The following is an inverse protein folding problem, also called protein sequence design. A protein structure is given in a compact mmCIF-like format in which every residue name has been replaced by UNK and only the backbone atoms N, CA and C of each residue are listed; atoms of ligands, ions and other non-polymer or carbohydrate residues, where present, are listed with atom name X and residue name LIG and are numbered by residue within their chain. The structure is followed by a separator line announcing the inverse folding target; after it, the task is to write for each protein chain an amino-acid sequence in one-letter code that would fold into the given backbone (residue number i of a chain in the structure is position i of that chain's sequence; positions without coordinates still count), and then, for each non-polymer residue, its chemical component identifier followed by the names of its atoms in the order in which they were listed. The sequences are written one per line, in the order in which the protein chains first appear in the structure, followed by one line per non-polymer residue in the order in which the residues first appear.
data_IF_076777736614
#
_entry.id   IF_076777736614
#
_cell.length_a   1.000
_cell.length_b   1.000
_cell.length_c   1.000
_cell.angle_alpha   90.00
_cell.angle_beta   90.00
_cell.angle_gamma   90.00
#
_symmetry.space_group_name_H-M   'P 1'
#
loop_
_entity.id
_entity.type
_entity.pdbx_description
1 polymer ?
#
# COMPACT_ATOMS: atom_id res chain seq x y z
N UNK A 1 -12.34 14.33 -26.15
CA UNK A 1 -11.54 13.58 -25.57
C UNK A 1 -10.55 12.78 -26.40
N UNK A 2 -9.50 11.86 -26.12
CA UNK A 2 -8.68 10.92 -27.08
C UNK A 2 -9.21 9.44 -26.54
N UNK A 3 -9.65 9.28 -27.51
CA UNK A 3 -10.62 7.38 -27.32
C UNK A 3 -9.67 6.66 -26.76
N UNK A 4 -7.67 6.84 -26.77
CA UNK A 4 -7.25 6.22 -26.22
C UNK A 4 -6.71 6.10 -25.04
N UNK A 5 -6.84 7.56 -24.18
CA UNK A 5 -6.88 7.69 -23.13
C UNK A 5 -7.56 7.52 -21.86
N UNK A 6 -9.08 7.08 -22.46
CA UNK A 6 -9.94 6.94 -21.73
C UNK A 6 -10.05 5.29 -21.86
N UNK A 7 -9.75 4.37 -23.05
CA UNK A 7 -9.30 3.19 -23.04
C UNK A 7 -8.34 2.69 -22.15
N UNK A 8 -7.24 3.62 -21.88
CA UNK A 8 -6.07 3.10 -20.95
C UNK A 8 -6.51 3.19 -19.82
N UNK A 9 -7.29 4.50 -19.06
CA UNK A 9 -7.92 4.50 -17.76
C UNK A 9 -8.86 3.20 -17.28
N UNK A 10 -9.40 3.20 -18.28
CA UNK A 10 -10.76 2.11 -18.23
C UNK A 10 -10.17 0.60 -17.96
N UNK A 11 -8.79 0.56 -18.59
CA UNK A 11 -8.08 -1.06 -18.49
C UNK A 11 -7.25 -0.86 -16.95
N UNK A 12 -6.85 0.52 -16.78
CA UNK A 12 -6.54 0.83 -15.08
C UNK A 12 -7.22 1.27 -14.32
N UNK A 13 -8.59 1.10 -14.26
CA UNK A 13 -9.64 1.17 -13.45
C UNK A 13 -10.38 -0.21 -12.88
N UNK A 14 -10.42 -0.77 -14.28
CA UNK A 14 -11.29 -2.47 -13.79
C UNK A 14 -9.92 -2.98 -13.94
N UNK A 15 -10.06 -4.07 -12.25
CA UNK A 15 -9.01 -4.63 -12.16
C UNK A 15 -9.68 -6.23 -13.04
N UNK A 16 -11.06 -6.53 -13.42
CA UNK A 16 -11.82 -7.15 -14.20
C UNK A 16 -10.72 -7.31 -16.07
N UNK A 17 -10.96 -6.12 -16.25
CA UNK A 17 -10.47 -5.99 -17.68
C UNK A 17 -8.56 -6.63 -17.94
N UNK A 18 -7.82 -6.40 -16.83
CA UNK A 18 -6.07 -7.15 -16.12
C UNK A 18 -6.55 -8.62 -17.43
N UNK A 19 -7.54 -9.88 -16.88
CA UNK A 19 -7.33 -10.97 -17.57
C UNK A 19 -8.40 -11.29 -18.56
N UNK A 20 -8.22 -10.50 -19.32
CA UNK A 20 -9.18 -10.80 -20.80
C UNK A 20 -8.21 -11.13 -21.45
N UNK A 21 -8.84 -12.58 -22.43
CA UNK A 21 -8.32 -13.29 -23.09
C UNK A 21 -7.86 -11.89 -24.72
N UNK A 22 -7.10 -12.09 -25.18
CA UNK A 22 -7.22 -11.46 -26.48
C UNK A 22 -8.11 -11.07 -27.13
N UNK A 23 -9.31 -12.13 -27.43
CA UNK A 23 -10.66 -12.17 -28.38
C UNK A 23 -10.87 -10.67 -27.81
N UNK A 24 -11.41 -10.89 -26.75
CA UNK A 24 -11.88 -9.63 -25.57
C UNK A 24 -11.20 -8.67 -25.77
N UNK A 25 -10.04 -8.38 -25.82
CA UNK A 25 -9.96 -7.34 -25.72
C UNK A 25 -10.21 -6.55 -27.05
N UNK A 26 -9.93 -7.15 -27.76
CA UNK A 26 -9.71 -6.64 -29.31
C UNK A 26 -11.62 -6.09 -29.54
N UNK A 27 -12.79 -6.67 -28.85
CA UNK A 27 -13.71 -6.39 -28.90
C UNK A 27 -14.64 -5.02 -28.73
N UNK A 28 -13.29 -4.59 -27.25
CA UNK A 28 -12.87 -3.27 -26.45
C UNK A 28 -12.62 -2.34 -27.18
N UNK A 29 -11.66 -2.71 -28.05
CA UNK A 29 -10.60 -1.63 -29.05
C UNK A 29 -11.41 -1.88 -29.91
N UNK A 30 -11.75 -2.00 -31.32
CA UNK A 30 -12.59 -2.15 -31.98
C UNK A 30 -13.72 -0.85 -31.96
N UNK A 31 -14.52 -0.91 -31.70
CA UNK A 31 -15.33 -0.17 -31.16
C UNK A 31 -14.90 1.76 -30.86
N UNK A 32 -13.86 2.27 -30.98
CA UNK A 32 -12.90 3.10 -29.95
C UNK A 32 -12.55 4.01 -31.63
N UNK A 33 -12.45 3.43 -32.51
CA UNK A 33 -11.76 3.82 -34.06
C UNK A 33 -10.28 4.13 -33.48
N UNK A 34 -9.51 3.41 -33.17
CA UNK A 34 -8.00 4.12 -32.95
C UNK A 34 -7.53 3.87 -33.94
N UNK A 35 -6.12 4.38 -34.20
CA UNK A 35 -5.34 4.77 -34.46
C UNK A 35 -4.60 2.79 -35.07
N UNK A 36 -4.90 2.38 -36.38
CA UNK A 36 -4.45 0.93 -36.26
C UNK A 36 -3.11 0.33 -35.88
N UNK A 37 -1.93 1.86 -35.72
CA UNK A 37 -0.69 1.07 -35.20
C UNK A 37 -0.71 1.37 -33.35
N UNK A 38 -1.76 1.94 -33.39
CA UNK A 38 -2.03 1.88 -31.53
C UNK A 38 -3.04 0.90 -31.46
N UNK A 39 -3.77 0.67 -31.72
CA UNK A 39 -4.68 -0.81 -31.83
C UNK A 39 -3.60 -2.10 -31.40
N UNK A 40 -2.76 -1.95 -32.48
CA UNK A 40 -1.85 -3.30 -32.39
C UNK A 40 -0.50 -3.03 -31.50
N UNK A 41 -0.10 -2.26 -30.87
CA UNK A 41 0.24 -1.59 -29.66
C UNK A 41 0.01 -2.35 -28.84
N UNK A 42 -1.45 -2.01 -28.65
CA UNK A 42 -2.17 -2.53 -27.18
C UNK A 42 -2.53 -3.96 -27.18
N UNK A 43 -2.66 -4.83 -28.74
CA UNK A 43 -3.22 -5.82 -28.82
C UNK A 43 -2.12 -7.02 -28.38
N UNK A 44 -0.65 -6.60 -28.99
CA UNK A 44 0.45 -7.21 -29.02
C UNK A 44 1.00 -7.06 -27.21
N UNK A 45 0.60 -6.22 -26.86
CA UNK A 45 1.35 -5.67 -25.43
C UNK A 45 2.87 -5.13 -25.90
N UNK A 46 2.81 -4.44 -27.05
CA UNK A 46 4.43 -3.61 -27.21
C UNK A 46 4.10 -2.65 -26.53
N UNK A 47 4.71 -2.49 -24.94
CA UNK A 47 4.59 -0.77 -24.34
C UNK A 47 5.77 -0.09 -25.15
N UNK A 48 6.77 -0.46 -26.14
CA UNK A 48 8.05 0.35 -26.22
C UNK A 48 7.38 1.25 -27.26
N UNK A 49 6.58 0.14 -28.37
CA UNK A 49 5.69 0.77 -29.66
C UNK A 49 4.16 1.58 -29.05
N UNK A 50 4.03 1.16 -28.14
CA UNK A 50 2.46 2.35 -27.27
C UNK A 50 3.38 3.51 -26.99
N UNK A 51 4.36 3.61 -26.24
CA UNK A 51 4.98 4.75 -25.90
C UNK A 51 5.86 5.73 -26.58
N UNK A 52 6.48 5.56 -27.66
CA UNK A 52 6.45 6.11 -28.81
C UNK A 52 5.22 6.76 -29.19
N UNK A 53 4.72 5.81 -30.04
CA UNK A 53 3.25 6.36 -30.77
C UNK A 53 2.27 7.42 -29.99
N UNK A 54 2.58 7.22 -28.32
CA UNK A 54 1.49 8.18 -27.35
C UNK A 54 2.32 9.31 -27.00
N UNK A 55 3.71 9.20 -27.58
CA UNK A 55 5.03 10.55 -27.07
C UNK A 55 5.19 9.84 -25.39
N UNK A 56 4.94 9.33 -25.12
CA UNK A 56 5.18 9.40 -23.47
C UNK A 56 6.71 8.93 -23.30
N UNK A 57 7.54 10.59 -23.17
CA UNK A 57 9.14 10.48 -23.42
C UNK A 57 9.44 10.41 -21.36
N UNK A 58 8.72 10.55 -20.74
CA UNK A 58 9.07 10.38 -18.88
C UNK A 58 8.43 9.50 -18.45
N UNK A 59 9.66 8.58 -17.95
CA UNK A 59 9.03 7.42 -17.21
C UNK A 59 8.96 8.07 -15.25
N UNK A 60 7.75 7.66 -14.90
CA UNK A 60 7.52 8.07 -13.94
C UNK A 60 7.69 6.92 -12.98
N UNK A 61 8.40 7.13 -11.67
CA UNK A 61 8.66 6.14 -10.95
C UNK A 61 8.39 6.17 -9.75
N UNK A 62 7.38 5.35 -9.33
CA UNK A 62 7.42 5.16 -8.21
C UNK A 62 8.06 4.33 -6.95
N UNK A 63 8.62 5.00 -5.90
CA UNK A 63 9.36 4.04 -4.64
C UNK A 63 8.50 3.60 -3.85
N UNK A 64 8.10 2.21 -3.61
CA UNK A 64 7.62 1.50 -2.95
C UNK A 64 8.57 1.22 -1.46
N UNK A 65 8.54 1.74 -0.75
CA UNK A 65 9.11 1.33 1.08
C UNK A 65 8.11 0.33 1.91
N UNK A 66 8.64 -0.61 2.14
CA UNK A 66 7.92 -1.57 2.84
C UNK A 66 7.42 -1.05 4.05
N UNK A 67 6.73 -1.37 4.57
CA UNK A 67 6.33 -1.15 6.30
C UNK A 67 7.67 -1.78 6.88
N UNK A 68 7.85 -1.15 8.11
CA UNK A 68 8.96 -1.94 9.23
C UNK A 68 7.80 -3.08 9.94
N UNK A 69 8.66 -3.92 10.13
CA UNK A 69 7.72 -4.76 11.31
C UNK A 69 7.42 -4.33 12.41
N UNK A 70 6.85 -4.82 13.13
CA UNK A 70 6.94 -3.90 14.27
C UNK A 70 7.58 -5.06 15.24
N UNK A 71 8.87 -4.48 15.92
CA UNK A 71 9.47 -5.09 16.62
C UNK A 71 8.51 -5.49 17.57
N UNK A 72 9.33 -7.15 18.10
CA UNK A 72 8.53 -7.36 19.41
C UNK A 72 8.47 -6.72 20.58
N UNK A 73 7.26 -6.44 20.72
CA UNK A 73 7.52 -6.31 22.55
C UNK A 73 8.21 -6.72 23.73
N UNK A 74 9.18 -6.27 24.16
CA UNK A 74 9.52 -6.67 25.05
C UNK A 74 9.29 -6.92 25.88
N UNK A 75 8.96 -8.56 26.83
CA UNK A 75 8.12 -9.16 27.88
C UNK A 75 8.49 -8.21 28.69
N UNK A 76 7.63 -7.77 29.83
CA UNK A 76 7.81 -6.78 30.68
C UNK A 76 8.71 -7.56 31.25
N UNK A 77 9.90 -6.98 31.84
CA UNK A 77 10.62 -7.55 33.05
C UNK A 77 9.72 -7.87 34.32
N UNK A 78 9.99 -9.30 34.78
CA UNK A 78 9.30 -9.86 35.72
C UNK A 78 9.95 -9.07 37.19
N UNK A 79 9.07 -8.17 37.40
CA UNK A 79 9.63 -7.62 38.60
C UNK A 79 9.75 -8.01 39.89
N UNK A 80 11.08 -7.54 40.68
CA UNK A 80 11.91 -8.23 41.76
C UNK A 80 10.98 -8.71 42.62
N UNK A 81 10.55 -10.11 43.40
CA UNK A 81 9.66 -10.21 44.40
C UNK A 81 9.81 -9.49 45.55
N UNK A 82 9.25 -8.58 46.48
CA UNK A 82 9.88 -8.06 47.66
C UNK A 82 9.41 -9.24 48.32
N UNK A 83 10.99 -9.21 49.37
CA UNK A 83 10.45 -10.62 50.22
C UNK A 83 9.57 -9.19 51.26
N UNK A 84 9.03 -9.91 52.44
CA UNK A 84 8.21 -9.30 53.62
C UNK A 84 9.72 -9.11 54.49
N UNK A 85 9.71 -7.80 54.38
CA UNK A 85 10.76 -7.10 55.30
C UNK A 85 10.21 -7.11 57.02
N UNK A 86 10.55 -8.22 57.97
CA UNK A 86 10.45 -8.31 59.22
C UNK A 86 10.36 -7.07 60.09
N UNK A 87 8.98 -6.58 60.19
CA UNK A 87 8.86 -5.12 61.10
C UNK A 87 9.33 -5.71 62.39
N UNK A 88 10.17 -4.07 63.13
CA UNK A 88 9.75 -3.90 64.40
C UNK A 88 9.40 -2.73 64.59
N UNK A 89 8.25 -2.85 65.04
CA UNK A 89 7.11 -1.74 65.62
C UNK A 89 8.04 -0.72 66.39
N UNK A 90 8.00 0.62 65.97
CA UNK A 90 8.28 1.75 66.80
C UNK A 90 7.08 2.18 67.87
N UNK A 91 7.50 1.89 69.01
CA UNK A 91 6.32 2.36 70.27
C UNK A 91 5.83 3.54 70.04
N UNK A 92 4.17 3.58 70.56
CA UNK A 92 3.67 4.81 71.04
C UNK A 92 4.78 6.20 71.85
N UNK A 93 4.84 7.24 71.06
CA UNK A 93 4.49 8.40 71.91
C UNK A 93 4.32 9.47 71.02
N UNK A 94 3.52 10.49 71.77
CA UNK A 94 3.12 11.95 71.47
C UNK A 94 2.04 11.83 70.46
N UNK A 95 0.74 11.73 71.39
CA UNK A 95 -0.66 12.62 71.34
C UNK A 95 -0.40 13.72 71.57
N UNK A 96 -0.37 14.56 70.82
CA UNK A 96 -0.85 16.58 71.34
C UNK A 96 -1.35 17.72 69.43
N UNK A 97 -2.34 17.37 68.90
CA UNK A 97 -3.60 18.05 69.34
C UNK A 97 -3.16 19.65 69.55
N UNK A 98 -3.24 20.65 68.28
CA UNK A 98 -3.87 21.48 68.64
C UNK A 98 -4.19 21.88 66.89
N UNK A 99 -5.24 21.95 66.44
CA UNK A 99 -6.05 22.57 66.17
C UNK A 99 -6.10 23.97 64.96
#
# INVERSE_FOLDING_TARGET
MNNVLQLLQRLGEDAALRHLADTQLEQVINPLNLDPAIQQAICQQDEITLARLLHAKNKIVCMIYPAEEPAPADEPAEQPVKQPDDTPEPTDTEIKRAS
#
